data_IF_235347454899
#
_entry.id   IF_235347454899
#
_cell.length_a   1.000
_cell.length_b   1.000
_cell.length_c   1.000
_cell.angle_alpha   90.00
_cell.angle_beta   90.00
_cell.angle_gamma   90.00
#
_symmetry.space_group_name_H-M   'P 1'
#
loop_
_entity.id
_entity.type
_entity.pdbx_description
1 polymer ?
#
# COMPACT_ATOMS: atom_id res chain seq x y z
N UNK A 1 12.54 14.13 -1.89
CA UNK A 1 10.90 13.75 -2.09
C UNK A 1 9.84 15.58 -1.38
N UNK A 2 8.96 15.07 -2.08
CA UNK A 2 7.42 16.36 -1.84
C UNK A 2 6.52 15.55 -1.55
N UNK A 3 5.60 16.35 -0.48
CA UNK A 3 4.26 15.31 -0.45
C UNK A 3 3.75 15.13 -1.33
N UNK A 4 3.63 16.15 -2.16
CA UNK A 4 3.17 15.88 -3.88
C UNK A 4 3.55 14.95 -4.30
N UNK A 5 4.91 14.80 -4.33
CA UNK A 5 5.08 13.38 -5.13
C UNK A 5 4.62 12.07 -4.42
N UNK A 6 4.93 11.85 -3.08
CA UNK A 6 4.33 10.92 -2.28
C UNK A 6 2.98 10.42 -2.49
N UNK A 7 2.27 11.98 -2.59
CA UNK A 7 0.32 11.14 -2.79
C UNK A 7 0.36 10.71 -4.27
N UNK A 8 1.24 11.14 -5.57
CA UNK A 8 1.38 10.79 -6.84
C UNK A 8 2.17 9.32 -6.60
N UNK A 9 2.89 8.91 -5.73
CA UNK A 9 2.92 7.70 -6.05
C UNK A 9 2.28 6.66 -5.07
N UNK A 10 1.95 7.15 -3.87
CA UNK A 10 0.40 6.10 -3.56
C UNK A 10 -0.62 6.25 -3.73
N UNK A 11 -1.00 6.94 -4.88
CA UNK A 11 -2.14 6.83 -5.93
C UNK A 11 -1.86 5.54 -6.69
N UNK A 12 -0.23 5.81 -7.77
CA UNK A 12 -0.57 4.85 -8.35
C UNK A 12 -0.15 3.25 -7.96
N UNK A 13 0.42 3.10 -6.73
CA UNK A 13 0.32 1.88 -5.91
C UNK A 13 -0.85 1.17 -5.04
N UNK A 14 -2.23 2.18 -5.49
CA UNK A 14 -3.35 1.95 -4.73
C UNK A 14 -3.94 1.34 -6.01
N UNK A 15 -3.64 1.87 -7.27
CA UNK A 15 -4.50 1.31 -8.34
C UNK A 15 -3.85 0.22 -8.41
N UNK A 16 -2.69 -0.07 -8.74
CA UNK A 16 -2.09 -1.62 -8.10
C UNK A 16 -2.36 -2.70 -7.73
N UNK A 17 -2.63 -1.91 -6.50
CA UNK A 17 -3.15 -3.04 -5.07
C UNK A 17 -4.73 -3.29 -5.56
N UNK A 18 -5.37 -2.46 -5.98
CA UNK A 18 -6.55 -2.49 -6.32
C UNK A 18 -7.02 -3.81 -7.39
N UNK A 19 -6.09 -3.73 -8.37
CA UNK A 19 -5.98 -4.80 -9.44
C UNK A 19 -5.97 -6.05 -8.75
N UNK A 20 -5.21 -5.82 -8.11
CA UNK A 20 -4.76 -7.79 -7.11
C UNK A 20 -5.43 -7.58 -5.94
N UNK A 21 -6.32 -6.57 -5.53
CA UNK A 21 -7.58 -7.25 -4.46
C UNK A 21 -8.66 -7.42 -5.55
N UNK A 22 -8.97 -6.89 -6.61
CA UNK A 22 -10.12 -7.56 -7.79
C UNK A 22 -9.61 -8.83 -8.33
N UNK A 23 -8.39 -9.26 -8.77
CA UNK A 23 -8.08 -10.37 -9.48
C UNK A 23 -8.61 -11.66 -8.59
N UNK A 24 -7.82 -11.29 -7.46
CA UNK A 24 -8.34 -12.19 -6.49
C UNK A 24 -9.41 -12.34 -5.44
N UNK A 25 -10.22 -11.62 -5.73
CA UNK A 25 -11.76 -10.94 -4.60
C UNK A 25 -11.09 -11.52 -3.21
N UNK A 26 -10.48 -9.91 -2.92
CA UNK A 26 -9.89 -10.20 -1.47
C UNK A 26 -10.47 -9.56 -0.24
N UNK A 27 -11.53 -9.72 -0.50
CA UNK A 27 -12.04 -9.51 0.63
C UNK A 27 -11.83 -9.43 2.02
N UNK A 28 -11.14 -8.57 2.51
CA UNK A 28 -10.87 -8.75 3.75
C UNK A 28 -11.62 -7.55 4.94
N UNK A 29 -12.24 -8.31 5.50
CA UNK A 29 -13.27 -7.54 6.72
C UNK A 29 -12.51 -6.75 7.70
N UNK A 30 -11.25 -7.05 8.34
CA UNK A 30 -10.42 -6.51 8.90
C UNK A 30 -8.41 -6.59 8.03
N UNK A 31 -8.30 -5.74 8.39
CA UNK A 31 -6.77 -5.26 8.02
C UNK A 31 -5.52 -6.10 8.21
N UNK A 32 -5.93 -7.00 9.48
CA UNK A 32 -4.79 -8.12 10.11
C UNK A 32 -5.11 -8.87 9.72
N UNK A 33 -6.02 -9.56 8.91
CA UNK A 33 -6.32 -10.41 8.14
C UNK A 33 -5.59 -10.43 6.69
N UNK A 34 -5.87 -9.50 5.94
CA UNK A 34 -5.44 -8.90 4.65
C UNK A 34 -4.10 -10.28 4.59
N UNK A 35 -3.48 -10.57 4.67
CA UNK A 35 -1.65 -11.07 4.38
C UNK A 35 -2.38 -12.21 4.09
N UNK A 36 -3.29 -12.99 5.58
CA UNK A 36 -3.32 -14.36 5.49
C UNK A 36 -4.48 -14.78 4.38
N UNK A 37 -5.40 -13.99 3.82
CA UNK A 37 -6.74 -13.81 2.99
C UNK A 37 -5.59 -13.87 1.52
N UNK A 38 -4.94 -12.85 1.31
CA UNK A 38 -3.69 -13.10 0.25
C UNK A 38 -2.84 -14.39 0.20
N UNK A 39 -2.23 -14.39 0.92
CA UNK A 39 -1.72 -15.62 0.87
C UNK A 39 -2.53 -17.06 0.30
N UNK A 40 -4.15 -16.67 0.99
CA UNK A 40 -4.90 -18.29 0.86
C UNK A 40 -5.39 -18.21 -0.85
N UNK A 41 -5.21 -16.51 -1.31
CA UNK A 41 -6.36 -16.92 -2.68
C UNK A 41 -5.71 -15.87 -3.52
N UNK A 42 -3.84 -16.24 -3.61
CA UNK A 42 -3.26 -15.09 -4.51
C UNK A 42 -2.88 -17.03 -5.01
N UNK A 43 -2.96 -17.44 -6.19
CA UNK A 43 -3.00 -18.81 -6.70
C UNK A 43 -1.49 -18.20 -7.19
N UNK A 44 -0.83 -17.11 -8.19
CA UNK A 44 0.12 -16.92 -8.74
C UNK A 44 1.24 -16.44 -7.97
N UNK A 45 2.26 -16.49 -7.64
CA UNK A 45 3.39 -16.46 -6.97
C UNK A 45 3.77 -15.08 -7.39
N UNK A 46 4.02 -14.85 -8.47
CA UNK A 46 4.59 -13.10 -8.42
C UNK A 46 3.40 -12.81 -8.23
N UNK A 47 1.72 -12.79 -8.00
CA UNK A 47 1.09 -11.76 -7.78
C UNK A 47 1.29 -11.76 -6.33
N UNK A 48 1.38 -12.51 -5.47
CA UNK A 48 1.49 -12.14 -4.50
C UNK A 48 2.44 -11.87 -3.89
N UNK A 49 4.09 -11.84 -4.49
CA UNK A 49 5.40 -11.18 -3.78
C UNK A 49 4.63 -10.00 -4.24
N UNK A 50 4.48 -9.33 -5.51
CA UNK A 50 4.12 -8.21 -5.54
C UNK A 50 3.21 -7.29 -4.70
N UNK A 51 1.88 -8.36 -4.10
CA UNK A 51 1.06 -7.76 -3.47
C UNK A 51 1.97 -7.45 -1.75
N UNK A 52 2.78 -8.22 -1.52
CA UNK A 52 3.66 -8.06 -0.77
C UNK A 52 4.20 -6.79 -0.74
N UNK A 53 5.20 -6.40 -1.65
CA UNK A 53 5.84 -5.12 -2.12
C UNK A 53 4.99 -4.04 -2.37
N UNK A 54 3.67 -4.21 -2.82
CA UNK A 54 3.09 -3.20 -2.66
C UNK A 54 2.72 -2.45 -1.11
N UNK A 55 2.22 -3.61 -0.33
CA UNK A 55 2.22 -3.48 0.84
C UNK A 55 3.05 -2.64 1.68
N UNK A 56 4.51 -2.82 1.36
CA UNK A 56 5.40 -2.64 2.08
C UNK A 56 5.81 -1.20 1.33
N UNK A 57 5.88 -0.45 0.29
CA UNK A 57 5.42 0.77 -0.36
C UNK A 57 5.06 1.69 -0.21
N UNK A 58 3.65 0.95 0.07
CA UNK A 58 2.47 1.94 0.71
C UNK A 58 2.47 2.22 2.27
N UNK A 59 3.16 1.19 2.99
CA UNK A 59 3.12 1.72 4.52
C UNK A 59 4.48 2.99 4.33
N UNK A 60 5.33 2.41 3.98
CA UNK A 60 6.83 3.47 3.79
C UNK A 60 6.65 4.66 3.26
N UNK A 61 5.85 5.01 2.45
CA UNK A 61 5.20 5.86 1.92
C UNK A 61 4.44 7.27 2.65
N UNK A 62 3.53 6.28 3.59
CA UNK A 62 2.61 6.51 4.69
C UNK A 62 3.36 7.36 5.65
N UNK A 63 4.28 6.84 6.21
CA UNK A 63 4.98 6.83 7.22
C UNK A 63 5.94 8.03 6.79
N UNK A 64 6.26 8.52 5.39
CA UNK A 64 7.53 9.16 4.85
C UNK A 64 6.62 10.85 4.82
N UNK A 65 5.37 10.60 4.12
CA UNK A 65 4.16 11.59 4.14
C UNK A 65 3.55 11.93 5.19
N UNK A 66 3.37 11.64 6.69
CA UNK A 66 3.67 11.88 8.21
C UNK A 66 4.48 12.47 8.33
N UNK A 67 5.88 12.22 8.18
CA UNK A 67 6.97 12.64 8.56
C UNK A 67 7.47 14.02 8.21
N UNK A 68 6.62 13.73 6.77
CA UNK A 68 6.82 15.20 6.32
C UNK A 68 5.85 16.16 6.49
N UNK A 69 4.55 16.04 7.14
CA UNK A 69 3.62 17.12 7.40
C UNK A 69 4.36 17.19 9.11
N UNK A 70 5.00 16.33 9.62
CA UNK A 70 5.38 16.77 10.99
C UNK A 70 6.20 17.86 10.84
N UNK A 71 7.11 17.47 9.86
CA UNK A 71 8.31 19.10 9.78
C UNK A 71 7.81 19.74 9.20
N UNK A 72 7.31 19.69 8.73
CA UNK A 72 6.23 21.01 7.86
C UNK A 72 5.33 22.33 8.92
N UNK A 73 5.32 21.44 10.00
CA UNK A 73 4.36 21.75 11.27
C UNK A 73 4.95 22.47 12.14
N UNK A 74 5.73 22.13 12.62
CA UNK A 74 7.31 22.24 13.63
C UNK A 74 7.91 23.38 13.47
N UNK A 75 7.98 24.15 11.50
CA UNK A 75 8.59 25.30 11.47
C UNK A 75 8.10 26.61 11.52
N UNK A 76 6.39 26.40 11.95
CA UNK A 76 5.34 27.45 11.98
C UNK A 76 5.29 28.06 13.39
#
# INVERSE_FOLDING_TARGET
MTLTTIRQDLEKLSGEMLTLIQKYNLDATSSLDIISTARQKITDPKDYVRFLELSLEGRILGEAATALEEATVKDD
#
